data_IF_817663745066
#
_entry.id   IF_817663745066
#
_cell.length_a   1.000
_cell.length_b   1.000
_cell.length_c   1.000
_cell.angle_alpha   90.00
_cell.angle_beta   90.00
_cell.angle_gamma   90.00
#
_symmetry.space_group_name_H-M   'P 1'
#
loop_
_entity.id
_entity.type
_entity.pdbx_description
1 polymer ?
#
# COMPACT_ATOMS: atom_id res chain seq x y z
N UNK A 1 -46.60 -6.80 -13.83
CA UNK A 1 -46.63 -6.98 -12.88
C UNK A 1 -45.37 -7.83 -12.33
N UNK A 2 -43.98 -7.77 -13.21
CA UNK A 2 -43.25 -8.88 -13.11
C UNK A 2 -41.81 -8.05 -12.68
N UNK A 3 -41.57 -6.90 -13.01
CA UNK A 3 -40.14 -6.49 -12.40
C UNK A 3 -39.72 -6.24 -11.17
N UNK A 4 -40.58 -5.98 -10.42
CA UNK A 4 -40.09 -5.90 -8.90
C UNK A 4 -40.09 -6.86 -7.75
N UNK A 5 -40.68 -7.98 -8.32
CA UNK A 5 -40.23 -9.34 -7.63
C UNK A 5 -38.43 -9.82 -7.94
N UNK A 6 -38.08 -9.77 -9.12
CA UNK A 6 -37.13 -10.01 -9.84
C UNK A 6 -35.55 -9.58 -8.65
N UNK A 7 -36.41 -7.76 -9.04
CA UNK A 7 -35.06 -6.73 -8.18
C UNK A 7 -35.04 -7.49 -6.99
N UNK A 8 -36.16 -7.49 -5.81
CA UNK A 8 -36.30 -8.12 -4.54
C UNK A 8 -35.65 -9.49 -4.04
N UNK A 9 -35.74 -10.53 -4.82
CA UNK A 9 -35.31 -11.74 -5.36
C UNK A 9 -33.45 -11.50 -5.75
N UNK A 10 -32.87 -10.79 -5.92
CA UNK A 10 -31.68 -10.45 -6.04
C UNK A 10 -31.11 -9.86 -5.19
N UNK A 11 -31.70 -8.49 -4.31
CA UNK A 11 -31.13 -7.95 -3.12
C UNK A 11 -31.33 -9.26 -2.13
N UNK A 12 -32.48 -10.05 -2.11
CA UNK A 12 -31.76 -11.09 -1.14
C UNK A 12 -31.18 -12.04 -1.33
N UNK A 13 -30.61 -12.30 -2.44
CA UNK A 13 -29.53 -13.10 -2.83
C UNK A 13 -28.36 -12.28 -2.47
N UNK A 14 -28.11 -11.05 -2.74
CA UNK A 14 -26.83 -10.01 -2.53
C UNK A 14 -26.86 -10.23 -1.00
N UNK A 15 -27.82 -9.94 -0.48
CA UNK A 15 -27.97 -9.49 1.30
C UNK A 15 -27.45 -11.21 1.95
N UNK A 16 -28.03 -12.42 1.41
CA UNK A 16 -27.68 -13.73 1.81
C UNK A 16 -25.78 -13.95 1.63
N UNK A 17 -25.95 -13.62 0.39
CA UNK A 17 -24.08 -14.26 0.07
C UNK A 17 -23.38 -13.14 0.34
N UNK A 18 -23.46 -12.17 1.00
CA UNK A 18 -22.79 -11.09 1.87
C UNK A 18 -22.97 -11.62 3.32
N UNK A 19 -23.92 -12.24 3.66
CA UNK A 19 -24.20 -13.21 5.09
C UNK A 19 -23.28 -13.75 5.31
N UNK A 20 -23.23 -14.89 4.47
CA UNK A 20 -22.78 -15.75 3.95
C UNK A 20 -21.54 -16.08 4.30
N UNK A 21 -20.73 -14.94 3.25
CA UNK A 21 -19.19 -14.55 3.38
C UNK A 21 -18.86 -14.01 4.49
N UNK A 22 -19.80 -13.55 5.60
CA UNK A 22 -19.74 -13.15 6.92
C UNK A 22 -19.30 -13.99 7.86
N UNK A 23 -19.87 -14.71 7.25
CA UNK A 23 -19.82 -16.52 8.68
C UNK A 23 -19.08 -17.28 8.12
N UNK A 24 -18.41 -16.79 6.58
CA UNK A 24 -16.82 -17.52 6.73
C UNK A 24 -15.63 -17.02 7.12
N UNK A 25 -15.58 -17.07 8.60
CA UNK A 25 -14.39 -16.77 9.24
C UNK A 25 -13.47 -18.25 9.11
N UNK A 26 -13.41 -18.51 8.06
CA UNK A 26 -12.22 -19.49 7.45
C UNK A 26 -11.13 -19.02 6.11
N UNK A 27 -10.62 -19.88 6.41
CA UNK A 27 -9.25 -19.92 5.09
C UNK A 27 -10.02 -19.96 3.72
N UNK A 28 -10.00 -18.85 3.12
CA UNK A 28 -10.72 -18.24 1.55
C UNK A 28 -9.65 -17.92 1.12
N UNK A 29 -9.95 -18.10 -0.74
CA UNK A 29 -8.48 -17.18 -1.24
C UNK A 29 -10.12 -16.05 -1.55
N UNK A 30 -9.37 -15.20 -1.33
CA UNK A 30 -9.46 -13.53 -1.33
C UNK A 30 -9.14 -13.22 -2.99
N UNK A 31 -9.49 -12.37 -3.70
CA UNK A 31 -9.58 -11.31 -4.74
C UNK A 31 -9.15 -9.90 -4.05
N UNK A 32 -7.91 -9.88 -4.41
CA UNK A 32 -7.16 -8.96 -3.94
C UNK A 32 -7.24 -7.51 -5.28
N UNK A 33 -7.80 -6.28 -5.27
CA UNK A 33 -7.22 -5.10 -5.97
C UNK A 33 -6.53 -4.06 -5.26
N UNK A 34 -5.64 -3.64 -6.22
CA UNK A 34 -4.99 -2.32 -5.89
C UNK A 34 -4.69 -1.28 -7.54
N UNK A 35 -5.67 -0.22 -6.97
CA UNK A 35 -5.46 0.66 -8.19
C UNK A 35 -4.99 1.72 -7.59
N UNK A 36 -3.83 2.68 -8.06
CA UNK A 36 -3.55 4.34 -7.63
C UNK A 36 -3.82 4.76 -8.47
N UNK A 37 -4.92 5.81 -8.06
CA UNK A 37 -5.33 6.63 -8.32
C UNK A 37 -4.84 7.90 -9.43
N UNK A 38 -3.99 8.90 -8.21
CA UNK A 38 -2.99 9.97 -8.37
C UNK A 38 -2.10 10.07 -6.87
N UNK A 39 -1.65 10.96 -7.46
CA UNK A 39 -0.23 11.68 -6.69
C UNK A 39 -0.36 12.88 -6.26
N UNK A 40 -0.93 13.81 -5.05
CA UNK A 40 -1.15 14.63 -4.81
C UNK A 40 0.44 14.73 -4.15
N UNK A 41 1.22 16.06 -4.83
CA UNK A 41 2.06 16.59 -4.48
C UNK A 41 2.64 18.00 -3.70
N UNK A 42 2.30 18.67 -2.48
CA UNK A 42 2.29 19.57 -2.38
C UNK A 42 3.46 20.45 -2.16
N UNK A 43 4.27 19.89 -2.44
CA UNK A 43 5.87 20.58 -2.47
C UNK A 43 6.76 19.48 -3.20
N UNK A 44 7.26 20.02 -3.78
CA UNK A 44 9.00 19.37 -4.50
C UNK A 44 9.54 20.15 -4.23
N UNK A 45 10.77 19.00 -4.14
CA UNK A 45 11.96 19.83 -4.54
C UNK A 45 13.64 18.82 -5.55
N UNK A 46 13.11 19.47 -6.40
CA UNK A 46 14.50 19.02 -7.19
C UNK A 46 16.07 19.73 -7.92
N UNK A 47 16.69 19.86 -6.28
CA UNK A 47 18.55 20.57 -6.31
C UNK A 47 18.44 21.81 -7.05
N UNK A 48 19.74 21.67 -7.54
CA UNK A 48 20.49 22.59 -8.32
C UNK A 48 20.28 22.66 -9.86
N UNK A 49 20.26 21.17 -10.03
CA UNK A 49 19.86 20.86 -11.86
C UNK A 49 18.34 21.29 -12.32
N UNK A 50 17.66 22.05 -11.67
CA UNK A 50 16.17 22.09 -11.96
C UNK A 50 15.38 21.37 -12.68
N UNK A 51 15.33 19.39 -12.46
CA UNK A 51 14.38 18.81 -12.93
C UNK A 51 13.25 19.54 -12.23
N UNK A 52 12.32 17.88 -12.75
CA UNK A 52 10.97 18.12 -11.83
C UNK A 52 11.18 16.38 -11.30
N UNK A 53 10.29 16.58 -10.16
CA UNK A 53 10.56 15.09 -9.83
C UNK A 53 10.34 13.59 -10.32
N UNK A 54 10.96 12.87 -10.52
CA UNK A 54 10.02 11.65 -10.97
C UNK A 54 9.41 10.72 -9.92
N UNK A 55 8.69 11.21 -9.44
CA UNK A 55 8.00 10.70 -8.94
C UNK A 55 7.62 8.91 -8.40
N UNK A 56 8.15 8.03 -8.03
CA UNK A 56 7.78 6.59 -7.78
C UNK A 56 7.38 6.09 -6.55
N UNK A 57 6.58 4.99 -7.05
CA UNK A 57 5.68 4.25 -5.62
C UNK A 57 6.48 2.80 -5.46
N UNK A 58 6.77 2.67 -4.54
CA UNK A 58 6.65 0.96 -4.92
C UNK A 58 6.24 0.71 -3.70
N UNK A 59 5.05 -0.61 -3.80
CA UNK A 59 3.97 -1.32 -2.98
C UNK A 59 4.79 -2.55 -2.96
N UNK A 60 4.80 -3.05 -0.97
CA UNK A 60 4.52 -4.39 -1.36
C UNK A 60 3.13 -4.85 -0.93
N UNK A 61 2.39 -5.74 -0.64
CA UNK A 61 1.51 -6.50 -0.53
C UNK A 61 2.39 -8.00 0.38
N UNK A 62 1.48 -7.42 1.96
CA UNK A 62 1.84 -9.12 2.75
C UNK A 62 1.03 -9.62 3.39
N UNK A 63 0.67 -11.04 3.33
CA UNK A 63 -0.11 -11.80 4.26
C UNK A 63 0.69 -11.69 5.45
N UNK A 64 0.26 -11.07 6.56
CA UNK A 64 0.95 -11.33 7.66
C UNK A 64 -0.20 -12.22 8.58
N UNK A 65 0.06 -12.83 9.60
CA UNK A 65 -0.15 -13.87 10.51
C UNK A 65 1.19 -13.78 11.94
N UNK A 66 0.32 -14.43 12.65
CA UNK A 66 1.49 -14.27 13.60
C UNK A 66 2.53 -14.19 14.01
N UNK A 67 3.24 -15.04 13.15
CA UNK A 67 4.90 -15.63 12.98
C UNK A 67 5.19 -15.44 11.57
N UNK A 68 4.81 -14.57 11.04
CA UNK A 68 5.31 -14.43 9.37
C UNK A 68 4.84 -13.65 8.98
N UNK A 69 5.24 -12.66 8.02
CA UNK A 69 4.80 -11.70 6.89
C UNK A 69 4.97 -12.01 5.75
N UNK A 70 4.71 -12.75 4.89
CA UNK A 70 4.79 -13.18 3.63
C UNK A 70 4.29 -12.60 2.41
N UNK A 71 5.01 -11.72 1.86
CA UNK A 71 4.95 -11.04 0.14
C UNK A 71 3.79 -11.85 -0.65
N UNK A 72 2.85 -11.01 -1.04
CA UNK A 72 2.25 -11.81 -2.15
C UNK A 72 1.91 -11.29 -3.18
N UNK A 73 2.54 -9.93 -3.63
CA UNK A 73 2.29 -8.95 -4.71
C UNK A 73 3.67 -8.10 -4.81
N UNK A 74 4.30 -7.03 -5.64
CA UNK A 74 4.98 -6.04 -5.12
C UNK A 74 4.93 -5.62 -6.58
N UNK A 75 4.86 -4.03 -6.59
CA UNK A 75 4.25 -2.90 -7.65
C UNK A 75 5.49 -2.08 -7.61
N UNK A 76 5.57 -1.67 -9.28
CA UNK A 76 6.13 -0.16 -9.41
C UNK A 76 5.14 0.66 -9.97
N UNK A 77 4.93 1.84 -9.61
CA UNK A 77 4.08 2.99 -10.26
C UNK A 77 4.99 4.10 -10.30
N UNK A 78 4.92 4.48 -11.62
CA UNK A 78 5.79 6.19 -12.13
C UNK A 78 4.60 6.48 -12.65
N UNK A 79 5.02 8.11 -11.99
CA UNK A 79 3.92 9.11 -12.27
C UNK A 79 4.24 10.09 -13.14
N UNK A 80 3.44 10.33 -14.02
CA UNK A 80 3.76 12.11 -15.31
C UNK A 80 4.17 12.99 -14.36
N UNK A 81 5.81 13.41 -14.93
CA UNK A 81 6.01 14.58 -14.30
C UNK A 81 5.78 15.44 -13.88
N UNK A 82 5.18 16.55 -12.70
CA UNK A 82 5.25 17.20 -12.74
C UNK A 82 5.19 19.04 -13.14
N UNK A 83 4.21 19.92 -13.46
CA UNK A 83 4.88 20.65 -14.13
C UNK A 83 4.91 21.83 -13.49
N UNK A 84 4.59 22.00 -12.00
CA UNK A 84 4.56 23.06 -11.21
C UNK A 84 4.21 22.28 -9.41
N UNK A 85 3.90 23.06 -8.58
CA UNK A 85 3.54 22.77 -7.26
C UNK A 85 2.69 24.13 -6.60
N UNK A 86 1.35 23.56 -6.20
CA UNK A 86 1.23 21.63 -5.99
C UNK A 86 0.42 21.39 -7.18
N UNK A 87 0.20 20.00 -7.10
CA UNK A 87 -0.01 19.58 -8.24
C UNK A 87 -0.92 18.18 -7.80
N UNK A 88 -1.40 17.77 -8.65
CA UNK A 88 -1.53 15.77 -9.13
C UNK A 88 -1.44 15.56 -9.81
N UNK A 89 -0.43 14.50 -10.34
CA UNK A 89 -0.06 13.64 -11.47
C UNK A 89 -0.96 12.48 -11.07
N UNK A 90 -0.91 11.99 -12.46
CA UNK A 90 -1.63 10.24 -12.57
C UNK A 90 -0.42 9.24 -12.97
N UNK A 91 -0.80 8.42 -12.75
CA UNK A 91 0.48 7.53 -12.90
C UNK A 91 0.62 7.03 -14.94
N UNK A 92 2.32 7.14 -15.05
CA UNK A 92 2.40 6.64 -16.30
C UNK A 92 1.89 5.56 -17.03
N UNK A 93 1.31 4.62 -16.55
CA UNK A 93 0.98 3.73 -17.02
C UNK A 93 -0.38 2.95 -16.10
N UNK A 94 -1.40 2.12 -16.57
CA UNK A 94 -2.86 1.62 -16.37
C UNK A 94 -2.47 1.19 -14.72
N UNK A 95 -3.06 1.31 -13.26
CA UNK A 95 -2.71 1.06 -12.56
C UNK A 95 -4.23 0.29 -12.30
N UNK A 96 -3.99 -1.59 -12.57
CA UNK A 96 -5.36 -1.84 -12.52
C UNK A 96 -4.87 -3.49 -11.61
N UNK A 97 -4.05 -3.53 -10.67
CA UNK A 97 -3.48 -5.27 -10.12
C UNK A 97 -4.61 -5.72 -9.74
N UNK A 98 -4.92 -7.00 -9.89
CA UNK A 98 -5.63 -8.05 -9.43
C UNK A 98 -5.25 -9.35 -8.94
N UNK A 99 -4.53 -10.29 -7.80
CA UNK A 99 -4.28 -11.03 -7.65
C UNK A 99 -5.48 -11.61 -6.75
N UNK A 100 -5.11 -13.40 -6.49
CA UNK A 100 -5.77 -14.09 -5.85
C UNK A 100 -4.77 -14.49 -4.23
N UNK A 101 -5.32 -14.37 -3.14
CA UNK A 101 -4.41 -14.14 -2.36
C UNK A 101 -5.53 -15.40 -1.38
N UNK A 102 -4.59 -16.54 -0.54
CA UNK A 102 -5.15 -17.25 0.05
C UNK A 102 -4.98 -16.76 1.44
N UNK A 103 -5.98 -16.44 2.26
CA UNK A 103 -5.78 -15.81 3.64
C UNK A 103 -6.57 -16.77 4.52
N UNK A 104 -5.67 -17.18 5.30
CA UNK A 104 -6.21 -18.38 6.55
C UNK A 104 -6.66 -17.68 7.72
N UNK A 105 -7.90 -18.09 7.93
CA UNK A 105 -8.08 -17.65 9.25
C UNK A 105 -7.19 -16.90 10.48
N UNK A 106 -7.10 -15.12 10.99
CA UNK A 106 -6.59 -14.55 11.62
C UNK A 106 -5.42 -13.98 10.73
N UNK A 107 -5.25 -13.89 9.49
CA UNK A 107 -4.26 -13.67 9.36
C UNK A 107 -4.46 -12.11 8.44
N UNK A 108 -4.15 -10.84 8.54
CA UNK A 108 -4.05 -9.61 7.67
C UNK A 108 -3.20 -9.38 6.63
N UNK A 109 -3.76 -8.23 5.92
CA UNK A 109 -3.11 -8.06 4.58
C UNK A 109 -2.44 -6.88 5.25
N UNK A 110 -1.45 -6.44 4.93
CA UNK A 110 -0.59 -5.22 5.21
C UNK A 110 0.09 -4.66 3.78
N UNK A 111 -0.08 -3.31 3.56
CA UNK A 111 0.54 -2.71 2.07
C UNK A 111 1.58 -1.85 2.69
N UNK A 112 2.62 -1.95 2.61
CA UNK A 112 3.59 -0.97 2.82
C UNK A 112 3.59 -0.39 1.13
N UNK A 113 3.71 0.99 1.06
CA UNK A 113 3.97 1.96 0.17
C UNK A 113 5.45 2.79 0.33
N UNK A 114 6.11 2.51 -0.46
CA UNK A 114 7.66 3.58 -0.23
C UNK A 114 7.92 4.66 -1.57
N UNK A 115 7.99 6.04 -0.95
CA UNK A 115 7.73 7.06 -1.88
C UNK A 115 9.06 7.49 -2.05
N UNK A 116 9.76 7.72 -3.57
CA UNK A 116 11.22 7.51 -3.96
C UNK A 116 11.12 8.31 -5.27
N UNK A 117 11.61 9.73 -5.12
CA UNK A 117 12.07 10.13 -6.42
C UNK A 117 13.11 9.51 -7.04
N UNK A 118 12.87 9.33 -8.47
CA UNK A 118 13.90 8.28 -9.27
C UNK A 118 14.60 8.74 -10.39
N UNK A 119 15.52 8.86 -9.59
CA UNK A 119 16.99 9.62 -10.86
C UNK A 119 17.53 8.84 -11.79
N UNK A 120 17.82 7.56 -10.78
CA UNK A 120 19.06 6.30 -11.47
C UNK A 120 17.89 4.95 -11.99
N UNK A 121 17.08 4.77 -11.35
CA UNK A 121 16.28 3.57 -10.94
C UNK A 121 17.70 2.51 -10.19
N UNK A 122 18.52 3.00 -9.83
CA UNK A 122 19.34 1.61 -8.85
C UNK A 122 18.87 1.21 -7.81
N UNK A 123 19.03 2.49 -7.17
CA UNK A 123 18.09 2.43 -5.78
C UNK A 123 17.02 1.82 -6.03
N UNK A 124 16.13 2.19 -6.76
CA UNK A 124 14.78 1.41 -6.66
C UNK A 124 14.81 -0.27 -7.52
N UNK A 125 15.51 -0.64 -8.21
CA UNK A 125 15.55 -1.84 -8.32
C UNK A 125 16.26 -2.91 -6.95
N UNK A 126 16.44 -2.07 -5.79
CA UNK A 126 17.51 -3.21 -5.00
C UNK A 126 16.16 -2.77 -3.89
N UNK A 127 15.33 -1.62 -3.61
CA UNK A 127 14.42 -1.83 -2.97
C UNK A 127 13.03 -2.89 -3.80
N UNK A 128 13.24 -2.83 -4.36
CA UNK A 128 11.69 -3.60 -5.41
C UNK A 128 12.68 -4.80 -4.56
N UNK A 129 13.82 -5.56 -4.80
CA UNK A 129 13.86 -6.58 -4.15
C UNK A 129 14.17 -7.05 -2.60
N UNK A 130 14.54 -6.13 -2.15
CA UNK A 130 14.16 -5.70 -0.41
C UNK A 130 12.86 -5.99 -0.19
N UNK A 131 11.53 -5.48 -0.51
CA UNK A 131 10.55 -6.04 -0.38
C UNK A 131 10.28 -7.48 -0.47
N UNK A 132 11.16 -8.71 -0.93
CA UNK A 132 10.27 -10.10 -0.58
C UNK A 132 10.46 -10.61 0.49
N UNK A 133 11.87 -10.72 1.36
CA UNK A 133 11.83 -11.29 2.38
C UNK A 133 10.46 -10.14 3.92
N UNK A 134 9.29 -10.17 3.49
CA UNK A 134 8.28 -9.91 4.39
C UNK A 134 8.85 -9.84 5.96
N UNK A 135 9.23 -10.90 6.19
CA UNK A 135 9.76 -11.14 7.86
C UNK A 135 10.86 -10.35 8.09
N UNK A 136 11.89 -9.66 7.49
CA UNK A 136 13.01 -8.68 7.60
C UNK A 136 12.57 -7.48 7.46
N UNK A 137 11.04 -7.02 7.39
CA UNK A 137 10.40 -5.56 7.01
C UNK A 137 10.34 -5.45 8.66
N UNK A 138 11.12 -4.07 9.10
CA UNK A 138 10.74 -3.99 11.05
C UNK A 138 10.42 -2.17 10.29
N UNK A 139 9.47 -1.74 11.41
CA UNK A 139 8.57 -0.94 10.86
C UNK A 139 8.45 -0.54 12.58
N UNK A 140 8.40 1.27 12.43
CA UNK A 140 8.06 1.98 13.56
C UNK A 140 7.40 3.63 12.99
N UNK A 141 6.65 4.14 14.23
CA UNK A 141 5.74 5.06 13.57
C UNK A 141 6.31 6.30 14.64
N UNK A 142 5.97 7.66 14.28
CA UNK A 142 6.26 9.11 15.18
C UNK A 142 5.66 8.73 16.50
N UNK A 143 3.92 8.25 16.59
CA UNK A 143 3.15 8.25 17.23
C UNK A 143 3.36 6.94 18.61
N UNK A 144 4.58 6.96 18.59
CA UNK A 144 5.29 5.41 19.96
C UNK A 144 4.94 4.38 19.31
N UNK A 145 4.71 3.78 18.10
CA UNK A 145 4.71 2.75 17.60
C UNK A 145 6.31 1.97 17.51
N UNK A 146 6.66 1.36 18.77
CA UNK A 146 8.01 0.76 19.03
C UNK A 146 8.36 -0.14 17.05
N UNK A 147 9.90 -0.26 17.19
CA UNK A 147 9.96 -0.61 15.93
C UNK A 147 9.98 -2.29 16.15
N UNK A 148 9.33 -2.70 15.51
CA UNK A 148 9.09 -4.41 15.51
C UNK A 148 8.77 -4.96 13.56
N UNK A 149 9.37 -6.00 13.70
CA UNK A 149 8.57 -6.73 12.24
C UNK A 149 7.34 -6.32 12.48
N UNK A 150 7.14 -6.65 10.84
CA UNK A 150 5.51 -6.92 10.16
C UNK A 150 4.53 -7.72 11.03
N UNK A 151 5.05 -9.14 11.39
CA UNK A 151 4.28 -10.32 11.98
C UNK A 151 3.56 -9.57 13.24
N UNK A 152 4.74 -8.94 13.90
CA UNK A 152 4.63 -8.08 15.43
C UNK A 152 3.81 -7.32 15.51
N UNK A 153 3.45 -6.29 14.80
CA UNK A 153 2.86 -5.11 14.29
C UNK A 153 1.51 -5.15 14.45
N UNK A 154 1.18 -6.89 13.34
CA UNK A 154 -0.47 -7.26 13.17
C UNK A 154 -1.18 -7.11 14.57
N UNK A 155 -0.47 -7.76 15.97
CA UNK A 155 -0.69 -7.82 17.05
C UNK A 155 -1.12 -6.40 18.32
N UNK A 156 0.14 -5.25 17.75
CA UNK A 156 0.27 -4.10 18.33
C UNK A 156 -1.31 -3.04 17.83
N UNK A 157 -2.34 -3.62 17.78
CA UNK A 157 -3.48 -2.42 18.32
C UNK A 157 -3.97 -1.58 17.35
N UNK A 158 -2.58 -1.91 15.83
CA UNK A 158 -2.93 -0.55 14.77
C UNK A 158 -4.32 -0.31 14.25
N UNK A 159 -4.98 0.82 14.31
CA UNK A 159 -5.81 1.29 13.44
C UNK A 159 -6.48 0.72 12.19
N UNK A 160 -7.00 -0.87 11.75
CA UNK A 160 -7.33 -1.05 10.33
C UNK A 160 -7.73 -0.22 9.34
N UNK A 161 -7.50 -0.42 8.58
CA UNK A 161 -8.04 0.80 7.16
C UNK A 161 -7.39 2.18 7.28
N UNK A 162 -6.42 2.31 8.07
CA UNK A 162 -5.82 3.60 8.21
C UNK A 162 -4.73 3.77 7.91
N UNK A 163 -4.13 4.78 7.06
CA UNK A 163 -2.45 4.50 6.58
C UNK A 163 -1.87 5.18 7.80
N UNK A 164 -0.74 4.98 8.21
CA UNK A 164 0.01 5.49 9.15
C UNK A 164 1.34 5.52 8.25
N UNK A 165 1.96 6.29 8.58
CA UNK A 165 3.25 6.91 8.08
C UNK A 165 4.38 6.50 8.96
N UNK A 166 5.52 5.74 8.42
CA UNK A 166 6.29 4.68 8.98
C UNK A 166 7.78 5.13 8.36
N UNK A 167 8.35 4.84 9.30
CA UNK A 167 9.85 4.74 9.52
C UNK A 167 10.48 3.22 9.16
N UNK A 168 12.12 2.74 8.62
CA UNK A 168 11.90 1.45 7.85
C UNK A 168 13.23 0.93 8.36
N UNK A 169 13.60 -0.58 8.51
CA UNK A 169 14.60 -1.28 8.17
C UNK A 169 13.92 -2.33 7.48
N UNK A 170 14.65 -2.73 5.83
CA UNK A 170 14.92 -3.88 5.37
C UNK A 170 16.00 -4.82 5.55
N UNK A 171 15.51 -5.67 5.92
CA UNK A 171 16.61 -6.65 6.79
C UNK A 171 17.15 -5.58 8.21
N UNK A 172 18.70 -5.40 7.43
CA UNK A 172 19.53 -4.64 8.28
C UNK A 172 19.57 -2.99 7.99
N UNK A 173 19.67 -2.43 6.41
CA UNK A 173 19.47 -1.30 5.78
C UNK A 173 17.92 -0.74 6.31
N UNK A 174 18.51 0.44 6.24
CA UNK A 174 17.95 1.60 5.80
C UNK A 174 17.52 2.38 4.79
N UNK A 175 16.30 2.43 4.15
CA UNK A 175 16.30 2.50 2.94
C UNK A 175 16.38 4.24 2.50
N UNK A 176 16.41 5.13 3.50
CA UNK A 176 16.54 6.51 3.43
C UNK A 176 18.10 6.60 3.21
N UNK A 177 19.00 5.68 3.58
CA UNK A 177 20.85 6.19 3.37
C UNK A 177 21.55 5.44 2.07
N UNK A 178 20.59 4.48 1.65
CA UNK A 178 21.62 3.52 0.53
C UNK A 178 20.45 3.43 -0.53
N UNK A 179 20.66 4.28 -1.52
CA UNK A 179 19.33 4.78 -2.78
C UNK A 179 20.58 4.51 -4.25
N UNK A 180 21.67 5.21 -4.06
CA UNK A 180 22.62 4.89 -5.34
C UNK A 180 22.14 6.48 -6.27
N UNK A 181 21.59 7.25 -6.21
CA UNK A 181 21.34 7.93 -6.72
C UNK A 181 19.52 8.55 -7.03
N UNK A 182 18.95 7.25 -6.12
CA UNK A 182 17.48 8.12 -6.27
C UNK A 182 17.43 8.63 -4.87
N UNK A 183 16.74 9.27 -4.33
CA UNK A 183 16.05 10.15 -3.51
C UNK A 183 15.12 9.16 -2.49
N UNK A 184 15.24 9.07 -1.04
CA UNK A 184 13.88 8.62 -0.36
C UNK A 184 12.82 9.71 0.20
N UNK A 185 12.00 9.67 0.00
CA UNK A 185 10.80 10.31 -0.10
C UNK A 185 9.88 9.83 1.29
N UNK A 186 9.74 8.88 1.93
CA UNK A 186 9.18 8.32 2.92
C UNK A 186 8.29 7.01 2.87
N UNK A 187 7.36 6.24 3.85
CA UNK A 187 7.06 4.83 3.59
C UNK A 187 5.24 5.07 4.66
N UNK A 188 4.73 4.50 4.32
CA UNK A 188 3.11 4.24 4.47
C UNK A 188 2.60 2.84 4.75
N UNK A 189 2.32 2.38 5.96
CA UNK A 189 1.90 1.27 6.21
C UNK A 189 0.25 1.06 6.03
N UNK A 190 -0.53 0.55 5.77
CA UNK A 190 -1.99 0.46 5.70
C UNK A 190 -2.12 -1.32 6.52
N UNK A 191 -3.18 -1.56 7.37
CA UNK A 191 -3.67 -2.69 7.72
C UNK A 191 -4.91 -3.07 7.32
N UNK A 192 -5.36 -4.05 6.63
CA UNK A 192 -6.46 -4.15 6.34
C UNK A 192 -6.95 -5.80 6.26
N UNK A 193 -8.07 -6.22 7.08
CA UNK A 193 -8.71 -7.38 7.22
C UNK A 193 -9.46 -7.64 6.22
N UNK A 194 -9.63 -8.91 6.06
CA UNK A 194 -10.44 -9.87 4.92
C UNK A 194 -12.01 -9.79 5.02
N UNK A 195 -12.14 -8.60 4.65
CA UNK A 195 -13.95 -8.20 4.07
C UNK A 195 -14.41 -7.90 2.96
N UNK A 196 -15.62 -7.95 2.44
CA UNK A 196 -15.90 -7.71 1.21
C UNK A 196 -16.05 -5.84 0.99
N UNK A 197 -15.13 -4.99 0.57
CA UNK A 197 -15.02 -4.23 0.43
C UNK A 197 -14.29 -3.52 -0.47
N UNK A 198 -14.32 -2.05 -0.66
CA UNK A 198 -13.40 -1.03 -1.87
C UNK A 198 -13.84 0.00 -1.22
N UNK A 199 -12.40 0.66 -0.62
CA UNK A 199 -11.93 1.90 0.22
C UNK A 199 -10.69 2.67 -0.47
N UNK A 200 -10.71 4.28 -1.15
CA UNK A 200 -9.81 4.86 -1.61
C UNK A 200 -9.08 4.85 -0.19
N UNK A 201 -7.84 5.14 -0.32
CA UNK A 201 -6.91 5.07 0.99
C UNK A 201 -5.99 6.39 0.80
N UNK A 202 -5.99 7.16 1.47
CA UNK A 202 -5.23 8.47 1.22
C UNK A 202 -3.59 7.73 2.22
N UNK A 203 -2.21 7.94 1.73
CA UNK A 203 -0.96 7.28 1.75
C UNK A 203 -0.22 8.33 1.83
N UNK A 204 0.22 9.28 3.16
CA UNK A 204 1.23 10.32 3.13
C UNK A 204 2.26 9.99 3.04
N UNK A 205 3.65 10.80 2.34
CA UNK A 205 4.96 10.76 2.83
C UNK A 205 5.85 12.01 2.57
N UNK A 206 6.57 12.56 3.73
CA UNK A 206 7.07 13.59 4.06
C UNK A 206 8.76 13.22 4.14
N UNK A 207 9.74 13.69 3.18
CA UNK A 207 11.04 13.44 3.40
C UNK A 207 11.62 14.14 4.92
N UNK A 208 12.96 13.96 5.52
CA UNK A 208 13.17 14.30 6.50
C UNK A 208 13.35 15.70 6.86
N UNK A 209 13.64 16.23 5.69
CA UNK A 209 13.86 17.91 5.44
C UNK A 209 12.81 18.53 5.17
N UNK A 210 11.51 18.13 5.07
CA UNK A 210 10.26 18.59 4.77
C UNK A 210 9.97 19.15 3.70
N UNK A 211 10.91 18.80 2.93
CA UNK A 211 10.96 20.03 1.48
C UNK A 211 9.92 18.89 0.83
N UNK A 212 9.83 18.08 0.35
CA UNK A 212 8.81 16.61 -0.60
C UNK A 212 7.52 16.78 0.22
N UNK A 213 6.83 16.77 -0.05
CA UNK A 213 5.40 16.14 0.61
C UNK A 213 4.45 15.96 -0.34
N UNK A 214 4.09 14.75 -0.41
CA UNK A 214 3.73 13.81 -1.27
C UNK A 214 2.14 12.47 -0.45
N UNK A 215 1.15 12.93 -1.57
CA UNK A 215 0.31 11.79 -0.87
C UNK A 215 -0.52 11.18 -2.19
N UNK A 216 -0.43 9.63 -1.94
CA UNK A 216 -0.72 9.35 -3.21
C UNK A 216 -2.52 8.66 -2.25
N UNK A 217 -3.34 8.70 -3.36
CA UNK A 217 -4.44 7.99 -3.18
C UNK A 217 -4.75 6.25 -3.86
N UNK A 218 -4.85 5.46 -2.90
CA UNK A 218 -4.94 4.18 -3.61
C UNK A 218 -5.98 3.59 -3.35
N UNK A 219 -6.63 2.77 -3.78
CA UNK A 219 -7.92 2.27 -3.75
C UNK A 219 -7.72 0.54 -3.22
N UNK A 220 -8.06 0.00 -2.49
CA UNK A 220 -7.78 -1.34 -2.31
C UNK A 220 -9.08 -1.98 -2.32
N UNK A 221 -9.39 -2.81 -2.76
CA UNK A 221 -10.47 -4.00 -3.13
C UNK A 221 -10.37 -5.08 -2.83
N UNK A 222 -11.47 -5.62 -1.75
CA UNK A 222 -11.36 -7.31 -1.32
C UNK A 222 -12.56 -7.71 -1.72
N UNK A 223 -12.63 -8.85 -2.14
CA UNK A 223 -13.68 -9.71 -2.52
C UNK A 223 -13.28 -11.16 -2.37
N UNK A 224 -14.41 -12.11 -1.81
CA UNK A 224 -14.18 -13.50 -1.72
C UNK A 224 -14.15 -14.27 -3.02
N UNK A 225 -13.48 -14.92 -3.52
CA UNK A 225 -13.24 -15.81 -4.69
C UNK A 225 -14.66 -16.77 -4.43
#
# INVERSE_FOLDING_TARGET
MGKNSRRRRRRRKREQDTRALALVGGTGVWRVSLQVQELEMAKGYDGLLRGMPEATLLVGLYRVGPAHARLVGRYLYRFERPSEFPTKVGPREASNESLAVPLPRGTRLAMLVLAVEEDSGRGLQSLFAALEPGDAVVAWGDQGLEPAHLSELCGAGLPADTAHRVHLLLGEHDPSRDLAGDDWIGASLLWTEPAIRRYAHRLCFVSADGRNDWTATVELGLRGA
#
